data_IF_689639743915
#
_entry.id   IF_689639743915
#
_cell.length_a   1.000
_cell.length_b   1.000
_cell.length_c   1.000
_cell.angle_alpha   90.00
_cell.angle_beta   90.00
_cell.angle_gamma   90.00
#
_symmetry.space_group_name_H-M   'P 1'
#
loop_
_entity.id
_entity.type
_entity.pdbx_description
1 polymer ?
#
# COMPACT_ATOMS: atom_id res chain seq x y z
N UNK A 1 21.04 4.07 -12.35
CA UNK A 1 20.90 5.43 -12.06
C UNK A 1 20.54 6.24 -13.54
N UNK A 2 20.87 5.36 -14.80
CA UNK A 2 20.79 6.47 -15.74
C UNK A 2 19.22 6.55 -16.46
N UNK A 3 18.47 5.44 -16.12
CA UNK A 3 16.57 5.69 -16.19
C UNK A 3 16.11 6.38 -15.40
N UNK A 4 16.60 6.66 -13.89
CA UNK A 4 15.82 7.52 -12.89
C UNK A 4 16.25 9.08 -13.68
N UNK A 5 17.76 9.41 -13.52
CA UNK A 5 18.25 10.42 -14.24
C UNK A 5 17.30 11.05 -15.59
N UNK A 6 17.03 10.57 -16.33
CA UNK A 6 16.31 10.55 -17.94
C UNK A 6 15.23 10.44 -17.83
N UNK A 7 14.06 10.27 -16.61
CA UNK A 7 12.33 10.27 -16.70
C UNK A 7 12.52 11.06 -15.46
N UNK A 8 12.84 11.22 -13.99
CA UNK A 8 13.03 12.15 -13.12
C UNK A 8 13.60 13.25 -12.97
N UNK A 9 14.44 13.19 -13.65
CA UNK A 9 15.94 14.08 -13.06
C UNK A 9 16.64 13.96 -12.15
N UNK A 10 18.42 14.38 -12.46
CA UNK A 10 19.44 13.86 -11.34
C UNK A 10 18.92 14.13 -9.62
N UNK A 11 18.34 15.61 -9.71
CA UNK A 11 17.89 15.85 -8.21
C UNK A 11 16.66 15.50 -7.52
N UNK A 12 15.99 14.32 -8.27
CA UNK A 12 14.64 14.11 -7.80
C UNK A 12 14.72 12.86 -6.36
N UNK A 13 14.80 13.15 -5.47
CA UNK A 13 15.24 11.97 -4.34
C UNK A 13 13.60 10.88 -4.28
N UNK A 14 14.10 9.97 -3.76
CA UNK A 14 13.34 8.86 -3.60
C UNK A 14 11.58 9.16 -3.20
N UNK A 15 11.83 10.48 -1.96
CA UNK A 15 10.91 10.51 -0.93
C UNK A 15 10.09 11.12 -2.13
N UNK A 16 10.06 12.10 -3.02
CA UNK A 16 8.99 12.72 -3.55
C UNK A 16 8.44 11.92 -4.24
N UNK A 17 8.23 10.33 -4.95
CA UNK A 17 7.35 9.28 -5.13
C UNK A 17 6.20 9.39 -3.51
N UNK A 18 7.00 9.17 -2.95
CA UNK A 18 4.96 9.02 -1.97
C UNK A 18 4.15 10.15 -2.06
N UNK A 19 4.38 11.19 -2.49
CA UNK A 19 3.74 11.96 -3.01
C UNK A 19 2.94 12.18 -4.74
N UNK A 20 3.28 11.24 -5.44
CA UNK A 20 3.07 10.23 -6.76
C UNK A 20 2.08 9.26 -6.68
N UNK A 21 2.76 8.48 -5.48
CA UNK A 21 1.75 7.22 -5.11
C UNK A 21 0.31 7.97 -4.56
N UNK A 22 -0.73 8.08 -5.80
CA UNK A 22 -1.79 8.36 -5.07
C UNK A 22 -3.09 7.26 -5.21
N UNK A 23 -2.69 6.18 -5.81
CA UNK A 23 -3.90 5.23 -5.70
C UNK A 23 -5.21 5.55 -6.56
N UNK A 24 -5.23 6.48 -7.16
CA UNK A 24 -7.00 7.21 -8.19
C UNK A 24 -7.83 6.33 -8.39
N UNK A 25 -7.50 5.02 -8.60
CA UNK A 25 -8.04 3.95 -9.41
C UNK A 25 -8.13 2.81 -8.96
N UNK A 26 -7.79 2.71 -7.26
CA UNK A 26 -8.05 1.89 -6.33
C UNK A 26 -9.39 1.57 -5.77
N UNK A 27 -9.76 0.26 -6.12
CA UNK A 27 -10.84 0.24 -6.02
C UNK A 27 -11.04 -1.58 -4.96
N UNK A 28 -11.20 -1.64 -3.45
CA UNK A 28 -10.42 -2.50 -2.50
C UNK A 28 -11.90 -3.87 -2.71
N UNK A 29 -12.73 -3.40 -3.48
CA UNK A 29 -14.31 -4.35 -3.62
C UNK A 29 -14.08 -5.25 -5.07
N UNK A 30 -13.40 -3.98 -6.17
CA UNK A 30 -12.90 -4.51 -7.36
C UNK A 30 -11.93 -5.81 -7.00
N UNK A 31 -10.78 -5.51 -6.17
CA UNK A 31 -9.78 -6.58 -5.80
C UNK A 31 -10.38 -7.57 -5.31
N UNK A 32 -11.31 -7.54 -4.13
CA UNK A 32 -11.76 -8.45 -3.35
C UNK A 32 -12.74 -9.39 -4.23
N UNK A 33 -13.47 -9.06 -5.33
CA UNK A 33 -14.09 -9.81 -5.95
C UNK A 33 -13.22 -10.55 -6.93
N UNK A 34 -11.98 -10.23 -7.65
CA UNK A 34 -11.53 -10.84 -8.64
C UNK A 34 -10.71 -12.12 -7.46
N UNK A 35 -10.39 -11.62 -6.64
CA UNK A 35 -9.61 -12.95 -5.23
C UNK A 35 -10.58 -13.86 -5.20
N UNK A 36 -11.79 -13.71 -4.83
CA UNK A 36 -12.67 -14.15 -4.44
C UNK A 36 -12.95 -15.30 -5.57
N UNK A 37 -12.84 -14.87 -7.05
CA UNK A 37 -13.07 -15.69 -8.35
C UNK A 37 -12.11 -16.45 -8.45
N UNK A 38 -10.60 -16.50 -8.44
CA UNK A 38 -9.86 -16.78 -8.60
C UNK A 38 -9.84 -17.51 -7.47
N UNK A 39 -10.69 -18.17 -6.68
CA UNK A 39 -10.74 -19.88 -5.70
C UNK A 39 -9.41 -18.73 -4.21
N UNK A 40 -9.11 -17.53 -4.25
CA UNK A 40 -7.94 -18.01 -3.36
C UNK A 40 -8.58 -17.91 -1.87
N UNK A 41 -7.96 -18.28 -0.75
CA UNK A 41 -8.08 -18.41 0.95
C UNK A 41 -8.39 -17.39 1.76
N UNK A 42 -6.48 -17.08 1.19
CA UNK A 42 -6.17 -16.06 2.20
C UNK A 42 -5.48 -15.06 1.15
N UNK A 43 -5.64 -14.01 1.28
CA UNK A 43 -4.70 -12.72 0.69
C UNK A 43 -3.27 -12.39 1.73
N UNK A 44 -2.12 -11.79 1.13
CA UNK A 44 -1.18 -11.66 2.03
C UNK A 44 -0.89 -9.62 1.19
N UNK A 45 -0.96 -8.80 1.94
CA UNK A 45 -0.61 -7.29 1.93
C UNK A 45 0.68 -7.01 2.21
N UNK A 46 1.31 -6.94 1.25
CA UNK A 46 2.70 -5.77 2.25
C UNK A 46 2.25 -4.83 2.14
N UNK A 47 2.28 -4.70 3.28
CA UNK A 47 2.16 -3.58 4.20
C UNK A 47 2.68 -2.52 4.84
N UNK A 48 3.85 -2.67 4.76
CA UNK A 48 5.43 -2.29 4.44
C UNK A 48 6.55 -3.03 4.40
N UNK A 49 7.34 -2.24 3.22
CA UNK A 49 8.65 -2.90 2.71
C UNK A 49 9.73 -2.34 2.80
N UNK A 50 10.70 -2.42 2.54
CA UNK A 50 12.18 -2.30 3.42
C UNK A 50 12.58 -0.65 3.30
N UNK A 51 11.61 0.29 2.25
CA UNK A 51 11.84 2.00 2.40
C UNK A 51 10.68 2.14 3.58
N UNK A 52 10.27 1.77 4.55
CA UNK A 52 9.51 1.73 5.55
C UNK A 52 8.33 2.54 5.22
N UNK A 53 7.79 2.65 3.89
CA UNK A 53 6.64 3.35 3.78
C UNK A 53 5.29 2.52 4.29
N UNK A 54 4.26 3.09 5.00
CA UNK A 54 2.81 2.36 5.73
C UNK A 54 2.17 2.26 5.20
N UNK A 55 0.96 1.40 4.02
CA UNK A 55 -0.10 1.65 3.61
C UNK A 55 -1.34 2.02 4.57
N UNK A 56 -0.83 2.37 5.90
CA UNK A 56 -1.90 2.36 7.22
C UNK A 56 -1.25 3.23 7.96
N UNK A 57 -2.10 3.82 8.89
CA UNK A 57 -1.88 5.20 9.88
C UNK A 57 -0.86 4.73 10.67
N UNK A 58 0.16 4.65 10.90
CA UNK A 58 1.07 4.64 11.67
C UNK A 58 1.79 5.72 12.49
N UNK A 59 1.48 5.90 13.94
CA UNK A 59 1.62 7.21 14.40
C UNK A 59 3.42 6.94 14.61
N UNK A 60 4.29 5.73 14.39
CA UNK A 60 5.61 5.79 14.13
C UNK A 60 6.27 6.47 13.23
N UNK A 61 5.65 6.47 11.75
CA UNK A 61 6.00 6.83 11.02
C UNK A 61 5.38 7.91 10.60
N UNK A 62 5.33 9.03 11.12
CA UNK A 62 4.63 9.82 10.91
C UNK A 62 4.99 11.24 10.09
N UNK A 63 4.32 11.17 8.51
CA UNK A 63 4.45 12.12 7.66
C UNK A 63 4.79 11.22 6.75
N UNK A 64 5.21 9.60 6.79
CA UNK A 64 5.76 8.85 5.66
C UNK A 64 4.63 7.07 5.58
N UNK A 65 3.30 7.76 5.20
CA UNK A 65 2.72 6.44 5.21
C UNK A 65 1.64 7.06 3.74
N UNK A 66 0.69 6.34 3.75
CA UNK A 66 -0.44 6.49 2.56
C UNK A 66 -1.76 6.97 2.81
N UNK A 67 -1.96 7.34 4.54
CA UNK A 67 -2.72 8.52 4.80
C UNK A 67 -2.33 9.97 5.45
N UNK A 68 -0.82 10.01 5.67
CA UNK A 68 -0.25 11.18 5.84
C UNK A 68 0.02 12.11 3.84
N UNK A 69 0.87 10.93 3.36
CA UNK A 69 0.86 11.18 2.27
C UNK A 69 0.19 10.49 0.85
N UNK A 70 0.51 11.22 -0.54
CA UNK A 70 0.10 10.54 -1.30
C UNK A 70 -1.56 10.07 -2.04
N UNK A 71 -1.98 8.56 -1.27
CA UNK A 71 -3.37 8.41 -1.53
C UNK A 71 -4.51 8.98 -0.33
N UNK A 72 -4.03 9.74 0.92
CA UNK A 72 -4.60 9.93 1.95
C UNK A 72 -5.78 8.84 2.03
N UNK A 73 -5.39 8.20 2.39
CA UNK A 73 -6.54 6.20 2.70
C UNK A 73 -5.28 5.15 3.90
N UNK A 74 -6.30 4.79 4.41
CA UNK A 74 -6.22 3.45 4.95
C UNK A 74 -6.12 2.30 3.80
N UNK A 75 -5.25 2.28 3.02
CA UNK A 75 -5.26 1.75 1.80
C UNK A 75 -5.41 -0.19 2.40
N UNK A 76 -4.59 -0.60 3.66
CA UNK A 76 -4.50 -1.70 3.75
C UNK A 76 -5.83 -2.01 4.66
N UNK A 77 -6.41 -1.08 5.45
CA UNK A 77 -7.47 -1.22 6.11
C UNK A 77 -8.85 -1.50 5.03
N UNK A 78 -8.87 -0.69 4.29
CA UNK A 78 -9.86 -0.48 3.09
C UNK A 78 -9.60 -1.87 2.55
N UNK A 79 -8.69 -2.79 2.24
CA UNK A 79 -8.56 -3.67 1.76
C UNK A 79 -9.31 -4.95 2.35
N UNK A 80 -8.65 -4.60 3.40
CA UNK A 80 -8.87 -5.70 4.90
C UNK A 80 -10.49 -5.91 4.80
N UNK A 81 -11.07 -4.97 4.91
CA UNK A 81 -12.88 -4.60 5.30
C UNK A 81 -12.91 -5.35 3.94
N UNK A 82 -12.94 -5.09 2.47
CA UNK A 82 -13.68 -5.58 1.81
C UNK A 82 -13.42 -7.16 1.09
N UNK A 83 -12.13 -7.78 1.69
CA UNK A 83 -11.89 -9.25 1.47
C UNK A 83 -12.55 -9.78 2.83
N UNK A 84 -12.57 -8.91 3.64
CA UNK A 84 -13.50 -10.00 5.06
C UNK A 84 -15.00 -9.76 4.22
N UNK A 85 -15.67 -8.44 3.82
CA UNK A 85 -16.95 -8.64 3.35
C UNK A 85 -17.51 -9.71 2.30
N UNK A 86 -16.78 -10.07 1.22
CA UNK A 86 -16.49 -11.28 0.74
C UNK A 86 -16.53 -12.50 1.02
N UNK A 87 -16.40 -12.79 2.42
CA UNK A 87 -16.54 -13.98 3.09
C UNK A 87 -14.82 -15.06 2.49
N UNK A 88 -13.86 -13.71 2.54
CA UNK A 88 -12.16 -14.24 2.42
C UNK A 88 -11.54 -14.25 3.80
N UNK A 89 -10.25 -14.91 3.96
CA UNK A 89 -9.80 -14.79 5.68
C UNK A 89 -8.93 -13.08 5.13
N UNK A 90 -9.14 -12.39 6.25
CA UNK A 90 -8.45 -10.96 5.67
C UNK A 90 -7.30 -11.37 5.44
N UNK A 91 -6.41 -10.56 4.99
CA UNK A 91 -4.96 -10.36 4.87
C UNK A 91 -4.12 -10.42 5.74
N UNK A 92 -3.45 -11.30 6.12
CA UNK A 92 -2.20 -11.06 6.98
C UNK A 92 -1.23 -10.01 6.58
N UNK A 93 -1.31 -9.22 7.42
CA UNK A 93 -0.02 -7.90 7.19
C UNK A 93 1.43 -8.58 7.03
N UNK A 94 2.13 -8.87 5.89
CA UNK A 94 3.68 -8.93 5.98
C UNK A 94 4.33 -7.79 6.34
N UNK A 95 4.95 -7.78 7.35
CA UNK A 95 5.98 -7.24 7.64
C UNK A 95 7.01 -7.43 8.26
N UNK A 96 8.04 -6.83 7.51
CA UNK A 96 9.53 -6.92 7.86
C UNK A 96 10.02 -6.96 9.32
N UNK A 97 9.20 -6.00 9.84
CA UNK A 97 9.42 -5.16 11.28
C UNK A 97 8.48 -4.31 11.79
N UNK A 98 7.34 -4.25 12.85
CA UNK A 98 7.04 -2.95 13.48
C UNK A 98 7.60 -1.61 13.62
N UNK A 99 8.52 -1.72 13.72
CA UNK A 99 9.82 -0.08 13.92
C UNK A 99 10.02 0.16 12.40
N UNK A 100 9.75 1.70 12.05
CA UNK A 100 10.52 1.93 11.14
C UNK A 100 11.98 2.26 11.77
#
# INVERSE_FOLDING_TARGET
>A
MAFHEKNYGRNFQYQGFASWFKAELFNPDQWATVFKQSGAKYIVLTSKHHECFTLWPNAQAWNWNAQDTGPYRDLAGDLAKAVRDKGLRAPSLWLTSRKC
#
